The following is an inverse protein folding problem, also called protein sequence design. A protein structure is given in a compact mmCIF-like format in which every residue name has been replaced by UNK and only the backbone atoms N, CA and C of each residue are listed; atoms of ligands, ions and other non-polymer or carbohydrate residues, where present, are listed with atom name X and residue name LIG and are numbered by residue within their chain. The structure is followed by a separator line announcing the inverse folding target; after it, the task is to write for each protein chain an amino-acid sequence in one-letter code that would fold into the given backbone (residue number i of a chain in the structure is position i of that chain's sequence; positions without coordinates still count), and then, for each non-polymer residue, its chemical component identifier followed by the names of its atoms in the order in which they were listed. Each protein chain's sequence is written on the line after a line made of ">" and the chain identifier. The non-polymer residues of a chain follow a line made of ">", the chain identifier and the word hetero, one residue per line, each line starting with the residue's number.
data_IF_775925392162
#
_entry.id   IF_775925392162
#
_cell.length_a   1.000
_cell.length_b   1.000
_cell.length_c   1.000
_cell.angle_alpha   90.00
_cell.angle_beta   90.00
_cell.angle_gamma   90.00
#
_symmetry.space_group_name_H-M   'P 1'
#
loop_
_entity.id
_entity.type
_entity.pdbx_description
1 polymer ?
#
# COMPACT_ATOMS: atom_id res chain seq x y z
N UNK A 1 49.26 -3.65 -3.23
CA UNK A 1 48.47 -4.14 -1.86
C UNK A 1 46.84 -3.81 -1.73
N UNK A 2 46.09 -4.09 -1.65
CA UNK A 2 45.35 -3.35 -1.72
C UNK A 2 44.61 -3.88 -0.77
N UNK A 3 44.06 -3.15 0.25
CA UNK A 3 43.53 -2.88 1.46
C UNK A 3 41.93 -2.41 0.92
N UNK A 4 41.53 -3.76 0.21
CA UNK A 4 39.85 -3.99 0.17
C UNK A 4 39.60 -5.27 0.64
N UNK A 5 38.60 -5.47 1.29
CA UNK A 5 37.77 -6.57 1.83
C UNK A 5 38.60 -6.67 3.54
N UNK A 6 37.35 -6.54 4.30
CA UNK A 6 36.05 -7.11 4.38
C UNK A 6 34.72 -6.24 5.30
N UNK A 7 34.06 -5.25 4.49
CA UNK A 7 33.11 -4.75 5.41
C UNK A 7 31.69 -4.62 4.59
N UNK A 8 32.20 -5.03 2.83
CA UNK A 8 30.33 -5.05 1.88
C UNK A 8 30.08 -5.78 1.86
N UNK A 9 30.34 -6.83 1.86
CA UNK A 9 29.63 -8.43 1.64
C UNK A 9 28.83 -8.49 2.78
N UNK A 10 28.62 -8.44 4.01
CA UNK A 10 27.72 -8.82 4.66
C UNK A 10 26.43 -7.78 4.60
N UNK A 11 27.01 -6.14 4.46
CA UNK A 11 26.15 -5.39 4.41
C UNK A 11 25.29 -4.85 3.29
N UNK A 12 25.92 -5.12 2.21
CA UNK A 12 25.27 -5.65 0.56
C UNK A 12 24.42 -6.62 0.71
N UNK A 13 24.52 -7.46 0.99
CA UNK A 13 23.46 -9.04 1.18
C UNK A 13 22.62 -8.67 2.07
N UNK A 14 22.76 -7.91 3.45
CA UNK A 14 21.91 -7.74 4.59
C UNK A 14 20.95 -6.65 3.97
N UNK A 15 21.22 -5.72 3.19
CA UNK A 15 20.31 -4.66 2.47
C UNK A 15 19.18 -5.19 1.32
N UNK A 16 19.66 -6.20 0.71
CA UNK A 16 19.53 -6.60 -0.59
C UNK A 16 18.02 -7.81 0.37
N UNK A 17 18.42 -8.48 1.52
CA UNK A 17 17.36 -9.12 2.44
C UNK A 17 16.07 -8.14 2.83
N UNK A 18 16.29 -7.09 2.92
CA UNK A 18 15.73 -6.17 3.51
C UNK A 18 14.85 -6.02 2.26
N UNK A 19 15.56 -4.94 1.28
CA UNK A 19 14.74 -4.96 0.07
C UNK A 19 13.48 -5.98 -0.32
N UNK A 20 13.88 -7.22 -0.37
CA UNK A 20 13.42 -8.12 -0.90
C UNK A 20 11.69 -8.39 0.11
N UNK A 21 12.14 -8.29 1.24
CA UNK A 21 11.08 -8.52 2.42
C UNK A 21 10.25 -6.97 2.53
N UNK A 22 10.67 -5.97 2.43
CA UNK A 22 9.95 -4.58 2.13
C UNK A 22 9.15 -4.98 0.59
N UNK A 23 9.61 -5.59 -0.50
CA UNK A 23 9.31 -5.36 -1.83
C UNK A 23 7.41 -6.46 -1.47
N UNK A 24 7.67 -7.45 -1.04
CA UNK A 24 6.79 -8.47 -0.49
C UNK A 24 6.04 -7.87 0.31
N UNK A 25 6.10 -7.42 1.33
CA UNK A 25 4.54 -6.60 1.93
C UNK A 25 3.94 -5.61 0.81
N UNK A 26 4.97 -5.11 0.48
CA UNK A 26 4.17 -3.74 -0.81
C UNK A 26 3.51 -4.54 -1.71
N UNK A 27 3.59 -5.06 -2.01
CA UNK A 27 3.17 -6.34 -3.02
C UNK A 27 2.08 -7.07 -2.17
N UNK A 28 1.76 -7.36 -1.59
CA UNK A 28 0.65 -8.09 -0.57
C UNK A 28 -0.38 -6.75 -0.35
N UNK A 29 -0.16 -5.76 0.48
CA UNK A 29 -1.00 -4.60 0.92
C UNK A 29 -1.44 -3.80 -1.08
N UNK A 30 -0.55 -3.62 -1.58
CA UNK A 30 -1.28 -3.34 -2.71
C UNK A 30 -2.20 -4.40 -3.23
N UNK A 31 -2.19 -5.50 -3.62
CA UNK A 31 -3.03 -6.65 -4.21
C UNK A 31 -4.66 -6.57 -3.34
N UNK A 32 -4.50 -6.42 -2.12
CA UNK A 32 -5.55 -6.51 -1.35
C UNK A 32 -6.30 -4.94 -1.55
N UNK A 33 -5.43 -4.25 -2.03
CA UNK A 33 -6.07 -2.59 -2.25
C UNK A 33 -6.76 -3.10 -3.98
N UNK A 34 -5.95 -3.54 -4.42
CA UNK A 34 -6.93 -3.62 -5.77
C UNK A 34 -8.03 -4.62 -5.69
N UNK A 35 -8.43 -5.78 -5.11
CA UNK A 35 -9.17 -6.64 -4.91
C UNK A 35 -10.52 -5.78 -4.04
N UNK A 36 -10.36 -4.63 -3.35
CA UNK A 36 -11.51 -3.99 -2.88
C UNK A 36 -11.24 -3.24 -4.04
N UNK A 37 -10.68 -2.40 -4.52
CA UNK A 37 -11.00 -1.50 -6.06
C UNK A 37 -11.89 -2.03 -6.76
N UNK A 38 -11.52 -3.45 -7.44
CA UNK A 38 -11.71 -3.93 -8.24
C UNK A 38 -13.24 -4.65 -7.62
N UNK A 39 -13.96 -5.12 -6.95
CA UNK A 39 -14.83 -4.99 -6.14
C UNK A 39 -16.03 -3.88 -6.27
N UNK A 40 -15.84 -2.79 -5.46
CA UNK A 40 -16.28 -1.37 -6.15
C UNK A 40 -16.28 -1.36 -7.50
N UNK A 41 -15.52 -1.60 -8.13
CA UNK A 41 -15.53 -1.06 -10.27
C UNK A 41 -16.81 -2.28 -10.45
N UNK A 42 -16.60 -3.80 -9.96
CA UNK A 42 -17.98 -4.41 -10.64
C UNK A 42 -19.09 -4.06 -10.11
N UNK A 43 -19.26 -3.54 -8.64
CA UNK A 43 -20.54 -3.16 -8.07
C UNK A 43 -20.69 -1.74 -8.82
N UNK A 44 -20.00 -1.42 -9.49
CA UNK A 44 -20.00 0.37 -10.31
C UNK A 44 -20.92 -0.21 -11.64
N UNK A 45 -20.12 -1.19 -12.54
CA UNK A 45 -20.23 -1.61 -13.97
C UNK A 45 -22.23 -2.54 -13.92
N UNK A 46 -22.18 -3.40 -12.48
CA UNK A 46 -23.08 -4.21 -12.48
C UNK A 46 -24.54 -3.69 -12.47
N UNK A 47 -24.37 -2.81 -11.33
CA UNK A 47 -25.81 -1.82 -10.40
C UNK A 47 -25.66 -0.47 -10.90
N UNK A 48 -25.56 -0.45 -11.99
CA UNK A 48 -25.66 1.38 -12.43
C UNK A 48 -26.93 1.82 -11.55
N UNK A 49 -28.24 1.24 -11.51
CA UNK A 49 -29.36 1.93 -10.83
C UNK A 49 -29.31 2.03 -9.60
N UNK A 50 -28.00 1.39 -8.48
CA UNK A 50 -27.90 1.83 -7.37
C UNK A 50 -27.43 3.28 -7.13
N UNK A 51 -26.88 3.64 -7.92
CA UNK A 51 -26.06 4.66 -8.15
C UNK A 51 -27.17 5.90 -8.17
N UNK A 52 -27.49 6.03 -8.95
CA UNK A 52 -28.46 7.25 -8.81
C UNK A 52 -29.08 7.36 -8.01
N UNK A 53 -29.11 6.68 -6.74
CA UNK A 53 -29.54 7.17 -4.94
C UNK A 53 -28.42 8.13 -4.62
N UNK A 54 -29.22 9.73 -4.93
CA UNK A 54 -28.68 10.44 -4.31
C UNK A 54 -28.52 11.01 -2.64
N UNK A 55 -28.37 9.84 -1.71
CA UNK A 55 -28.49 9.82 -0.73
C UNK A 55 -28.30 11.55 0.32
N UNK A 56 -26.98 12.22 -0.18
CA UNK A 56 -26.44 13.75 0.68
C UNK A 56 -25.70 14.29 -0.16
N UNK A 57 -26.09 15.60 -0.01
CA UNK A 57 -25.25 16.75 -0.52
C UNK A 57 -25.34 16.24 -2.37
N UNK A 58 -26.23 16.06 -2.93
CA UNK A 58 -26.28 15.85 -4.31
C UNK A 58 -25.07 14.76 -4.90
N UNK A 59 -24.61 14.12 -3.97
CA UNK A 59 -23.47 13.16 -3.92
C UNK A 59 -23.88 12.02 -4.49
N UNK A 60 -23.33 11.34 -5.44
CA UNK A 60 -23.60 10.27 -6.16
C UNK A 60 -23.01 8.87 -4.81
N UNK A 61 -24.11 7.79 -4.81
CA UNK A 61 -23.17 6.91 -4.21
C UNK A 61 -21.53 6.84 -4.32
N UNK A 62 -21.69 6.26 -5.95
CA UNK A 62 -20.20 6.12 -6.75
C UNK A 62 -19.12 6.89 -5.79
N UNK A 63 -19.45 8.34 -6.31
CA UNK A 63 -18.33 9.85 -5.54
C UNK A 63 -17.73 9.06 -3.90
N UNK A 64 -18.86 8.84 -3.21
CA UNK A 64 -18.31 8.75 -1.30
C UNK A 64 -17.76 7.33 -1.62
N UNK A 65 -18.29 6.70 -1.96
CA UNK A 65 -17.04 4.76 -1.69
C UNK A 65 -15.77 5.20 -2.50
N UNK A 66 -15.99 5.84 -3.92
CA UNK A 66 -14.65 6.39 -4.12
C UNK A 66 -13.38 6.87 -3.54
N UNK A 67 -14.39 7.98 -2.92
CA UNK A 67 -13.43 9.28 -1.96
C UNK A 67 -12.88 8.04 -0.92
N UNK A 68 -14.00 6.84 -0.50
CA UNK A 68 -13.34 5.85 0.69
C UNK A 68 -11.70 5.12 0.07
N UNK A 69 -12.36 4.33 -0.63
CA UNK A 69 -11.03 4.11 -1.94
C UNK A 69 -9.76 4.91 -1.48
N UNK A 70 -9.75 6.18 -2.08
CA UNK A 70 -8.42 7.08 -1.65
C UNK A 70 -7.76 6.92 -0.49
N UNK A 71 -8.94 7.23 0.58
CA UNK A 71 -8.65 7.06 2.25
C UNK A 71 -8.28 5.41 2.35
N UNK A 72 -8.35 3.91 2.19
CA UNK A 72 -7.96 3.51 2.28
C UNK A 72 -6.48 2.75 1.19
N UNK A 73 -6.37 3.60 0.33
CA UNK A 73 -4.90 3.34 -0.01
C UNK A 73 -3.41 4.40 1.01
N UNK A 74 -4.41 5.46 1.33
CA UNK A 74 -3.44 6.42 3.03
C UNK A 74 -3.50 5.38 3.60
N UNK A 75 -4.18 4.57 4.09
CA UNK A 75 -4.37 4.31 5.46
C UNK A 75 -3.09 2.59 4.91
N UNK A 76 -3.20 2.13 3.54
CA UNK A 76 -2.17 1.37 3.69
C UNK A 76 -0.80 1.89 3.06
N UNK A 77 -1.01 2.98 3.17
CA UNK A 77 0.47 3.39 2.91
C UNK A 77 1.05 3.90 4.24
N UNK A 78 0.41 4.48 5.21
CA UNK A 78 0.53 4.29 5.98
C UNK A 78 1.11 3.11 7.20
N UNK A 79 0.12 1.91 7.06
CA UNK A 79 0.43 0.52 7.33
C UNK A 79 1.83 -0.06 6.59
N UNK A 80 2.20 0.06 5.46
CA UNK A 80 3.32 -0.49 4.54
C UNK A 80 4.70 0.65 5.33
N UNK A 81 4.74 1.99 5.63
CA UNK A 81 5.63 2.65 6.16
C UNK A 81 5.84 2.01 7.90
N UNK A 82 4.95 2.08 8.55
CA UNK A 82 4.71 1.68 9.88
C UNK A 82 5.48 0.10 9.76
N UNK A 83 5.15 -1.36 8.98
CA UNK A 83 5.65 -2.40 8.84
C UNK A 83 7.08 -2.64 8.26
N UNK A 84 7.11 -1.23 7.46
CA UNK A 84 8.56 -1.52 6.61
C UNK A 84 9.84 -0.56 7.70
N UNK A 85 9.17 0.24 8.69
CA UNK A 85 10.00 0.90 9.37
C UNK A 85 11.02 -0.07 10.58
N UNK A 86 12.42 0.06 9.55
CA UNK A 86 13.61 -0.79 10.32
C UNK A 86 13.49 0.46 11.57
N UNK A 87 13.24 -0.38 12.73
CA UNK A 87 13.90 0.21 14.41
C UNK A 87 15.21 0.39 13.97
N UNK A 88 15.57 1.85 13.52
CA UNK A 88 16.92 2.46 13.90
C UNK A 88 17.17 2.05 15.78
N UNK A 89 18.03 1.52 15.55
CA UNK A 89 18.72 0.89 17.15
C UNK A 89 19.35 2.18 17.13
N UNK A 90 19.16 3.57 16.71
CA UNK A 90 20.15 4.64 17.20
C UNK A 90 19.83 5.86 16.76
N UNK A 91 18.98 6.15 18.47
CA UNK A 91 18.87 7.56 18.93
C UNK A 91 18.92 7.27 20.26
N UNK A 92 19.93 7.35 21.10
CA UNK A 92 19.89 8.05 22.43
C UNK A 92 18.91 7.93 23.52
#
# INVERSE_FOLDING_TARGET
>A
MNLLDHGGESTERRDEAVERHNARIGMILFVAYLAVYSAYMIVNVLAPSWMDIVPFWGLNLAVIWGMGLIIGALVLSIVYMLLCRVPERSAK
#
